data_IF_533106295304
#
_entry.id   IF_533106295304
#
_cell.length_a   1.000
_cell.length_b   1.000
_cell.length_c   1.000
_cell.angle_alpha   90.00
_cell.angle_beta   90.00
_cell.angle_gamma   90.00
#
_symmetry.space_group_name_H-M   'P 1'
#
loop_
_entity.id
_entity.type
_entity.pdbx_description
1 polymer ?
#
# COMPACT_ATOMS: atom_id res chain seq x y z
N UNK A 1 -9.76 14.39 -0.74
CA UNK A 1 -9.40 13.51 -0.95
C UNK A 1 -8.47 13.15 0.33
N UNK A 2 -8.53 13.67 1.32
CA UNK A 2 -7.63 13.51 2.74
C UNK A 2 -7.73 11.97 3.32
N UNK A 3 -9.36 11.71 3.14
CA UNK A 3 -9.82 9.84 3.59
C UNK A 3 -8.96 8.76 2.28
N UNK A 4 -9.06 9.36 1.08
CA UNK A 4 -8.06 8.13 0.10
C UNK A 4 -7.00 8.31 0.44
N UNK A 5 -5.90 9.36 0.79
CA UNK A 5 -4.71 9.84 1.06
C UNK A 5 -4.41 8.79 2.03
N UNK A 6 -5.04 8.96 3.69
CA UNK A 6 -5.07 8.15 4.61
C UNK A 6 -5.55 6.67 4.67
N UNK A 7 -6.23 6.65 3.49
CA UNK A 7 -6.73 4.81 3.76
C UNK A 7 -5.34 4.49 2.79
N UNK A 8 -5.06 4.84 1.47
CA UNK A 8 -3.49 4.34 1.10
C UNK A 8 -2.28 4.29 1.90
N UNK A 9 -2.32 5.15 2.99
CA UNK A 9 -1.46 5.61 3.56
C UNK A 9 -1.14 4.04 5.00
N UNK A 10 -2.38 4.43 5.54
CA UNK A 10 -2.99 2.89 6.50
C UNK A 10 -2.83 1.61 5.63
N UNK A 11 -3.04 1.68 4.38
CA UNK A 11 -3.18 0.31 3.57
C UNK A 11 -1.80 0.02 3.75
N UNK A 12 -0.47 0.89 3.61
CA UNK A 12 0.98 0.50 3.30
C UNK A 12 1.66 0.40 4.46
N UNK A 13 0.74 1.08 5.37
CA UNK A 13 1.27 0.61 6.93
C UNK A 13 0.94 -0.69 7.51
N UNK A 14 0.05 -1.00 7.45
CA UNK A 14 -0.68 -2.31 7.65
C UNK A 14 0.22 -3.42 6.99
N UNK A 15 0.72 -3.30 5.26
CA UNK A 15 1.44 -4.38 4.50
C UNK A 15 3.11 -3.80 5.28
N UNK A 16 3.38 -2.92 5.42
CA UNK A 16 4.84 -2.97 6.15
C UNK A 16 4.91 -3.85 7.25
N UNK A 17 3.88 -3.40 8.34
CA UNK A 17 4.21 -4.16 9.56
C UNK A 17 4.10 -5.35 9.43
N UNK A 18 2.90 -5.80 8.06
CA UNK A 18 3.27 -7.72 8.18
C UNK A 18 4.19 -8.33 7.66
N UNK A 19 4.70 -6.76 6.38
CA UNK A 19 6.19 -7.40 5.70
C UNK A 19 7.26 -7.68 6.45
N UNK A 20 7.49 -7.29 7.92
CA UNK A 20 7.70 -7.14 9.04
C UNK A 20 8.40 -8.77 9.15
N UNK A 21 6.98 -9.89 9.18
CA UNK A 21 6.90 -11.00 9.74
C UNK A 21 7.33 -12.15 9.55
N UNK A 22 8.27 -12.89 9.77
CA UNK A 22 8.94 -14.22 9.12
C UNK A 22 8.16 -14.56 8.46
N UNK A 23 8.31 -15.18 7.04
CA UNK A 23 7.52 -16.26 6.34
C UNK A 23 6.29 -15.26 5.29
N UNK A 24 6.62 -14.41 5.45
CA UNK A 24 5.38 -13.61 4.61
C UNK A 24 5.72 -13.17 3.70
N UNK A 25 5.03 -13.39 2.60
CA UNK A 25 5.52 -12.91 1.10
C UNK A 25 4.92 -11.95 0.44
N UNK A 26 5.50 -11.37 -0.67
CA UNK A 26 4.44 -11.15 -1.39
C UNK A 26 2.80 -10.78 -1.67
N UNK A 27 2.61 -12.41 -1.87
CA UNK A 27 1.17 -12.44 -2.23
C UNK A 27 0.69 -12.86 -0.58
N UNK A 28 0.63 -12.61 0.34
CA UNK A 28 0.31 -12.53 1.91
C UNK A 28 0.30 -10.49 1.37
N UNK A 29 1.02 -10.32 1.40
CA UNK A 29 1.17 -9.04 1.50
C UNK A 29 -0.19 -8.08 0.50
N UNK A 30 -0.51 -8.44 -0.78
CA UNK A 30 -1.07 -7.77 -1.59
C UNK A 30 -2.95 -8.61 -0.87
N UNK A 31 -2.82 -9.61 -0.46
CA UNK A 31 -3.94 -9.91 -0.10
C UNK A 31 -4.55 -8.99 1.22
N UNK A 32 -3.78 -8.92 2.17
CA UNK A 32 -3.27 -8.09 3.61
C UNK A 32 -3.88 -6.74 2.85
N UNK A 33 -3.18 -5.89 1.82
CA UNK A 33 -3.72 -4.94 1.11
C UNK A 33 -5.14 -4.82 0.66
N UNK A 34 -5.52 -6.03 0.12
CA UNK A 34 -6.45 -6.18 -0.44
C UNK A 34 -8.15 -6.45 0.72
N UNK A 35 -8.02 -6.93 1.52
CA UNK A 35 -8.57 -6.79 2.91
C UNK A 35 -8.98 -5.61 3.18
N UNK A 36 -8.13 -4.71 3.33
CA UNK A 36 -7.91 -3.17 3.51
C UNK A 36 -8.71 -2.08 3.15
N UNK A 37 -8.42 -2.52 1.80
CA UNK A 37 -8.73 -1.18 0.93
C UNK A 37 -10.04 -1.85 0.51
N UNK A 38 -10.96 -3.02 0.19
CA UNK A 38 -12.26 -3.42 -0.32
C UNK A 38 -12.78 -2.90 1.03
N UNK A 39 -12.35 -3.52 2.02
CA UNK A 39 -13.04 -3.10 3.04
C UNK A 39 -13.38 -1.62 3.46
N UNK A 40 -13.20 -1.00 2.84
CA UNK A 40 -12.80 0.72 2.64
C UNK A 40 -13.24 1.38 1.38
N UNK A 41 -13.89 0.06 0.20
CA UNK A 41 -14.38 1.00 -1.08
C UNK A 41 -13.71 1.11 -1.81
N UNK A 42 -12.61 1.44 -1.75
CA UNK A 42 -11.61 1.57 -1.98
C UNK A 42 -11.11 0.88 -3.54
N UNK A 43 -11.40 1.33 -4.61
CA UNK A 43 -11.11 0.34 -6.06
C UNK A 43 -10.17 1.16 -6.54
N UNK A 44 -9.50 0.14 -7.86
CA UNK A 44 -8.18 0.54 -8.36
C UNK A 44 -6.82 0.48 -8.46
N UNK A 45 -6.59 0.11 -7.31
CA UNK A 45 -5.51 0.29 -6.43
C UNK A 45 -4.36 -0.58 -7.05
N UNK A 46 -2.78 -0.16 -7.08
CA UNK A 46 -1.61 -0.92 -7.23
C UNK A 46 -0.82 -0.79 -5.98
N UNK A 47 -0.23 -2.17 -5.34
CA UNK A 47 0.30 -2.49 -4.63
C UNK A 47 1.82 -2.66 -5.09
N UNK A 48 2.56 -2.29 -3.96
CA UNK A 48 3.81 -2.92 -4.47
C UNK A 48 5.30 -3.08 -3.39
N UNK A 49 5.77 -4.02 -2.90
CA UNK A 49 7.00 -3.89 -2.00
C UNK A 49 8.19 -4.05 -2.56
N UNK A 50 8.90 -3.35 -1.54
CA UNK A 50 10.73 -3.33 -2.01
C UNK A 50 11.31 -3.62 -0.37
N UNK A 51 11.94 -4.92 -0.43
CA UNK A 51 12.38 -5.85 -1.68
C UNK A 51 10.78 -6.22 -2.47
N UNK A 52 11.13 -7.06 -3.43
CA UNK A 52 9.96 -7.88 -4.11
C UNK A 52 9.25 -8.49 -3.55
N UNK A 53 9.65 -9.40 -2.79
CA UNK A 53 9.24 -10.42 -2.10
C UNK A 53 10.41 -10.01 0.00
N UNK A 54 9.40 -9.61 0.19
CA UNK A 54 9.60 -9.15 2.15
C UNK A 54 10.33 -10.39 2.59
N UNK A 55 10.09 -11.97 1.85
CA UNK A 55 10.92 -13.05 2.91
C UNK A 55 12.34 -12.91 2.33
N UNK A 56 13.19 -11.85 1.57
CA UNK A 56 14.02 -12.06 0.86
C UNK A 56 14.93 -10.85 1.51
N UNK A 57 14.34 -10.12 2.46
CA UNK A 57 14.79 -9.32 3.20
C UNK A 57 15.57 -9.66 4.29
N UNK A 58 16.86 -8.80 4.55
CA UNK A 58 17.55 -9.41 5.12
C UNK A 58 18.00 -8.73 6.64
N UNK A 59 18.15 -8.91 7.48
CA UNK A 59 17.92 -7.82 8.72
C UNK A 59 18.76 -6.90 9.00
N UNK A 60 18.13 -5.50 9.22
CA UNK A 60 18.47 -4.21 9.30
C UNK A 60 17.98 -3.77 7.72
N UNK A 61 17.70 -4.50 6.65
CA UNK A 61 17.34 -4.04 5.26
C UNK A 61 16.12 -3.28 5.84
N UNK A 62 15.87 -2.34 4.86
CA UNK A 62 14.79 -1.32 4.81
C UNK A 62 13.62 -1.89 3.69
N UNK A 63 12.59 -2.12 4.24
CA UNK A 63 11.35 -2.96 3.45
C UNK A 63 10.56 -1.93 3.13
N UNK A 64 10.39 -1.38 2.17
CA UNK A 64 9.08 -0.04 1.45
C UNK A 64 8.25 -0.73 0.76
N UNK A 65 7.15 -0.52 1.45
CA UNK A 65 5.44 -0.79 1.01
C UNK A 65 4.98 0.23 0.33
N UNK A 66 4.34 0.22 -1.19
CA UNK A 66 3.92 1.08 -1.79
C UNK A 66 2.74 0.65 -2.24
N UNK A 67 1.26 2.10 -2.00
CA UNK A 67 -0.01 1.65 -2.56
C UNK A 67 -0.09 3.15 -3.76
N UNK A 68 -0.82 2.80 -4.74
CA UNK A 68 -0.74 3.92 -5.48
C UNK A 68 -2.36 3.91 -6.41
N UNK A 69 -3.01 4.69 -6.88
CA UNK A 69 -4.06 4.40 -7.54
C UNK A 69 -4.59 5.98 -8.25
N UNK A 70 -5.09 6.01 -9.34
CA UNK A 70 -6.14 6.95 -9.70
C UNK A 70 -6.83 7.70 -9.03
N UNK A 71 -6.84 8.85 -8.82
CA UNK A 71 -7.35 9.75 -7.83
C UNK A 71 -9.07 10.29 -8.27
N UNK A 72 -9.17 9.77 -9.93
CA UNK A 72 -10.39 9.95 -10.54
C UNK A 72 -11.21 9.22 -10.24
N UNK A 73 -11.21 7.80 -10.46
CA UNK A 73 -11.72 6.36 -9.82
C UNK A 73 -12.64 6.60 -8.74
N UNK A 74 -11.94 7.28 -7.80
CA UNK A 74 -13.04 7.34 -6.38
C UNK A 74 -12.70 9.04 -5.78
N UNK A 75 -13.17 9.50 -6.70
CA UNK A 75 -13.03 11.31 -6.44
C UNK A 75 -14.63 11.61 -6.09
N UNK A 76 -15.13 11.68 -4.47
CA UNK A 76 -16.37 11.85 -4.35
C UNK A 76 -17.07 13.60 -5.10
N UNK A 77 -16.24 14.71 -5.27
CA UNK A 77 -16.80 15.77 -6.32
C UNK A 77 -15.58 16.24 -7.33
N UNK A 78 -15.92 16.36 -8.42
CA UNK A 78 -14.55 17.46 -9.13
C UNK A 78 -14.08 16.52 -9.49
N UNK A 79 -14.09 15.34 -10.38
CA UNK A 79 -13.86 14.22 -10.90
C UNK A 79 -12.51 14.33 -12.36
N UNK A 80 -13.25 15.34 -13.10
CA UNK A 80 -12.39 16.56 -13.78
C UNK A 80 -11.04 17.32 -13.44
N UNK A 81 -11.04 17.60 -12.14
CA UNK A 81 -10.44 18.08 -11.46
C UNK A 81 -8.71 17.52 -11.25
N UNK A 82 -9.49 16.05 -10.55
CA UNK A 82 -8.76 14.70 -10.61
C UNK A 82 -8.28 13.93 -11.70
N UNK A 83 -8.70 14.47 -12.88
CA UNK A 83 -8.23 13.64 -13.99
C UNK A 83 -6.75 13.46 -14.04
N UNK A 84 -6.23 12.27 -14.18
CA UNK A 84 -5.11 11.90 -14.41
C UNK A 84 -4.20 12.13 -13.44
N UNK A 85 -4.60 12.48 -12.43
CA UNK A 85 -3.72 12.13 -10.87
C UNK A 85 -3.97 10.77 -10.32
N UNK A 86 -2.10 10.69 -10.05
CA UNK A 86 -1.85 9.52 -9.15
C UNK A 86 -1.72 9.85 -7.75
N UNK A 87 -2.29 9.02 -6.56
CA UNK A 87 -2.51 9.39 -5.17
C UNK A 87 -1.56 7.87 -5.18
N UNK A 88 -0.35 8.39 -4.65
CA UNK A 88 0.46 7.30 -3.95
C UNK A 88 1.02 7.56 -2.17
N UNK A 89 1.31 6.73 -1.99
CA UNK A 89 1.46 6.64 -0.44
C UNK A 89 2.45 5.24 -0.22
N UNK A 90 3.30 5.50 0.69
CA UNK A 90 4.50 4.77 0.79
C UNK A 90 4.69 4.39 2.90
N UNK A 91 5.02 3.37 3.13
CA UNK A 91 6.00 3.07 4.20
C UNK A 91 6.79 2.25 4.60
N UNK A 92 7.73 2.73 5.25
CA UNK A 92 9.00 2.12 5.22
C UNK A 92 9.30 1.33 6.71
N UNK A 93 9.42 -0.18 7.00
CA UNK A 93 10.02 -0.62 8.26
C UNK A 93 11.67 -0.85 8.07
N UNK A 94 12.23 -1.14 8.71
CA UNK A 94 13.47 -1.91 9.10
C UNK A 94 12.88 -3.32 9.37
N UNK A 95 13.72 -4.49 8.58
CA UNK A 95 13.83 -5.76 8.77
C UNK A 95 14.40 -6.17 10.10
N UNK A 96 13.56 -6.55 11.18
CA UNK A 96 14.35 -6.74 12.41
C UNK A 96 14.33 -8.22 12.45
N UNK A 97 14.17 -9.36 11.65
CA UNK A 97 14.84 -10.67 12.02
C UNK A 97 14.84 -11.41 10.34
#
# INVERSE_FOLDING_TARGET
MIYLRQSLKLAAYECARLAIVPGVDAGMLQDQCDVFLMGRKIQGYQFSCSPADPKDAQFGETITTTVSMSAESNAIVGAWFYQGKTLTESVSIMAEY
#
